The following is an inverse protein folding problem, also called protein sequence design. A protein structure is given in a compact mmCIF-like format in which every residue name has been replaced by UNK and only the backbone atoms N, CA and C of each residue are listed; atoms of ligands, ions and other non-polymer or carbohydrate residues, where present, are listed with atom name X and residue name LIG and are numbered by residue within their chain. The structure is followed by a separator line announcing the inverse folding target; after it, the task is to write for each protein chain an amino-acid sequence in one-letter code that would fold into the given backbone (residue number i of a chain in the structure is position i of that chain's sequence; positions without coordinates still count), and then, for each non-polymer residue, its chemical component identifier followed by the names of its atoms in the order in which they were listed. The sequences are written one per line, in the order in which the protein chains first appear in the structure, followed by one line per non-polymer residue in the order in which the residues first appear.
data_IF_898899753149
#
_entry.id   IF_898899753149
#
_cell.length_a   1.000
_cell.length_b   1.000
_cell.length_c   1.000
_cell.angle_alpha   90.00
_cell.angle_beta   90.00
_cell.angle_gamma   90.00
#
_symmetry.space_group_name_H-M   'P 1'
#
loop_
_entity.id
_entity.type
_entity.pdbx_description
1 polymer ?
#
# COMPACT_ATOMS: atom_id res chain seq x y z
N UNK A 1 27.74 30.88 -56.56
CA UNK A 1 26.46 31.41 -56.10
C UNK A 1 25.40 30.18 -56.62
N UNK A 2 24.90 29.82 -55.84
CA UNK A 2 24.28 30.15 -54.54
C UNK A 2 24.41 29.20 -53.69
N UNK A 3 25.08 29.64 -52.14
CA UNK A 3 25.41 28.71 -50.80
C UNK A 3 24.43 29.71 -49.74
N UNK A 4 23.49 29.92 -49.37
CA UNK A 4 21.90 30.68 -48.67
C UNK A 4 20.95 29.74 -48.26
N UNK A 5 21.02 28.84 -49.04
CA UNK A 5 19.63 28.05 -48.81
C UNK A 5 19.17 27.11 -47.69
N UNK A 6 20.31 26.70 -47.23
CA UNK A 6 20.39 25.57 -46.39
C UNK A 6 20.40 25.53 -44.78
N UNK A 7 20.28 26.57 -44.04
CA UNK A 7 20.25 26.94 -42.61
C UNK A 7 19.12 27.30 -42.37
N UNK A 8 17.80 27.18 -42.37
CA UNK A 8 16.59 27.21 -41.97
C UNK A 8 15.76 26.06 -41.74
N UNK A 9 16.26 24.83 -41.85
CA UNK A 9 15.40 23.73 -41.47
C UNK A 9 15.29 22.76 -40.27
N UNK A 10 16.14 23.48 -39.37
CA UNK A 10 16.52 22.65 -38.01
C UNK A 10 16.37 23.10 -36.68
N UNK A 11 15.41 23.51 -36.37
CA UNK A 11 15.43 24.87 -34.94
C UNK A 11 13.08 24.31 -35.06
N UNK A 12 12.88 23.15 -34.88
CA UNK A 12 11.22 23.13 -35.21
C UNK A 12 11.32 21.55 -34.28
N UNK A 13 12.17 20.91 -33.35
CA UNK A 13 11.14 19.98 -32.48
C UNK A 13 12.31 19.94 -30.90
N UNK A 14 11.57 20.60 -30.15
CA UNK A 14 11.79 20.60 -28.60
C UNK A 14 10.43 21.75 -28.26
N UNK A 15 9.41 21.08 -28.88
CA UNK A 15 8.03 21.17 -27.52
C UNK A 15 8.06 20.46 -27.02
N UNK A 16 8.85 20.40 -25.73
CA UNK A 16 8.72 19.17 -24.79
C UNK A 16 7.28 19.60 -24.00
N UNK A 17 6.26 18.82 -24.06
CA UNK A 17 5.17 18.86 -23.63
C UNK A 17 5.39 18.88 -21.57
N UNK A 18 6.18 20.20 -21.29
CA UNK A 18 5.58 20.33 -20.00
C UNK A 18 4.41 20.31 -19.67
N UNK A 19 3.62 19.40 -19.25
CA UNK A 19 2.50 19.04 -18.66
C UNK A 19 2.34 20.30 -17.10
N UNK A 20 1.57 21.16 -17.26
CA UNK A 20 1.33 22.46 -16.28
C UNK A 20 1.34 21.27 -14.83
N UNK A 21 1.67 21.91 -13.12
CA UNK A 21 1.60 21.58 -11.82
C UNK A 21 0.12 21.40 -11.74
N UNK A 22 -0.62 20.34 -11.84
CA UNK A 22 -1.68 20.09 -10.84
C UNK A 22 -1.88 21.34 -10.28
N UNK A 23 -3.10 21.62 -10.11
CA UNK A 23 -3.85 22.93 -9.06
C UNK A 23 -3.50 22.25 -7.61
N UNK A 24 -3.10 23.15 -6.94
CA UNK A 24 -2.41 22.81 -5.51
C UNK A 24 -4.07 22.64 -4.15
N UNK A 25 -5.01 22.83 -5.05
CA UNK A 25 -6.48 22.21 -4.49
C UNK A 25 -6.45 21.03 -4.16
N UNK A 26 -6.40 20.48 -5.51
CA UNK A 26 -6.01 19.13 -5.70
C UNK A 26 -5.09 17.96 -5.02
N UNK A 27 -4.33 18.48 -4.12
CA UNK A 27 -3.33 17.86 -3.78
C UNK A 27 -3.74 16.46 -2.94
N UNK A 28 -4.39 16.84 -2.24
CA UNK A 28 -5.36 16.27 -0.98
C UNK A 28 -6.42 15.53 -1.28
N UNK A 29 -6.75 15.92 -2.83
CA UNK A 29 -8.27 14.55 -3.65
C UNK A 29 -7.89 13.55 -3.63
N UNK A 30 -8.29 12.60 -3.63
CA UNK A 30 -8.05 11.18 -3.96
C UNK A 30 -8.44 10.90 -5.28
N UNK A 31 -7.57 10.40 -6.34
CA UNK A 31 -7.69 10.19 -7.80
C UNK A 31 -9.07 8.86 -7.43
N UNK A 32 -9.29 8.62 -8.69
CA UNK A 32 -10.39 7.64 -8.87
C UNK A 32 -9.06 6.29 -8.90
N UNK A 33 -8.41 6.23 -9.21
CA UNK A 33 -6.95 5.08 -9.15
C UNK A 33 -7.02 4.89 -7.17
N UNK A 34 -6.35 5.79 -6.63
CA UNK A 34 -6.14 5.76 -5.64
C UNK A 34 -7.30 5.44 -4.90
N UNK A 35 -8.36 5.77 -4.96
CA UNK A 35 -9.79 5.29 -4.57
C UNK A 35 -10.36 3.69 -4.95
N UNK A 36 -10.10 3.16 -5.82
CA UNK A 36 -10.09 1.71 -6.73
C UNK A 36 -8.94 1.10 -5.72
N UNK A 37 -7.69 1.34 -5.55
CA UNK A 37 -6.13 0.68 -5.03
C UNK A 37 -6.94 0.57 -3.37
N UNK A 38 -7.90 2.03 -3.19
CA UNK A 38 -7.81 1.79 -1.27
C UNK A 38 -9.35 0.92 -0.84
N UNK A 39 -10.18 0.79 -2.41
CA UNK A 39 -11.24 -0.38 -1.73
C UNK A 39 -10.43 -2.02 -1.78
N UNK A 40 -9.07 -2.28 -2.56
CA UNK A 40 -8.33 -3.41 -2.38
C UNK A 40 -7.89 -3.77 -1.01
N UNK A 41 -7.30 -2.72 -0.61
CA UNK A 41 -6.18 -2.37 0.62
C UNK A 41 -7.18 -2.31 1.26
N UNK A 42 -8.12 -2.83 2.12
CA UNK A 42 -9.31 -2.24 3.00
C UNK A 42 -10.20 -3.16 3.24
N UNK A 43 -10.26 -4.07 4.40
CA UNK A 43 -11.49 -5.23 4.86
C UNK A 43 -11.90 -4.91 5.96
N UNK A 44 -13.34 -5.03 6.09
CA UNK A 44 -13.77 -5.46 7.80
C UNK A 44 -13.67 -6.71 8.45
N UNK A 45 -13.11 -6.99 9.95
CA UNK A 45 -13.47 -8.27 10.61
C UNK A 45 -14.00 -7.79 11.67
N UNK A 46 -14.95 -9.23 11.87
CA UNK A 46 -15.54 -9.38 13.53
C UNK A 46 -15.09 -9.33 14.39
N UNK A 47 -13.87 -8.63 14.42
CA UNK A 47 -13.35 -8.83 16.36
C UNK A 47 -13.40 -7.71 17.00
N UNK A 48 -13.98 -7.28 17.98
CA UNK A 48 -14.46 -6.61 19.02
C UNK A 48 -13.30 -5.92 19.69
N UNK A 49 -11.97 -6.67 19.95
CA UNK A 49 -11.03 -5.86 20.38
C UNK A 49 -9.65 -5.57 19.34
N UNK A 50 -9.77 -4.15 19.58
CA UNK A 50 -8.12 -3.87 18.45
C UNK A 50 -6.91 -4.69 18.67
N UNK A 51 -6.07 -4.94 20.48
CA UNK A 51 -5.44 -6.11 20.37
C UNK A 51 -5.52 -7.15 20.22
N UNK A 52 -6.78 -7.81 19.42
CA UNK A 52 -6.40 -8.81 19.48
C UNK A 52 -6.70 -8.80 17.71
N UNK A 53 -6.79 -7.71 17.41
CA UNK A 53 -6.80 -7.35 15.72
C UNK A 53 -5.28 -7.35 15.57
N UNK A 54 -4.71 -6.34 16.40
CA UNK A 54 -2.77 -6.17 16.11
C UNK A 54 -2.39 -7.30 16.59
N UNK A 55 -2.67 -8.68 17.17
CA UNK A 55 -1.91 -9.69 17.23
C UNK A 55 -1.96 -10.13 16.05
N UNK A 56 -3.50 -10.81 15.91
CA UNK A 56 -3.39 -11.35 14.40
C UNK A 56 -2.58 -10.84 13.32
N UNK A 57 -2.65 -9.75 13.06
CA UNK A 57 -1.54 -8.58 12.19
C UNK A 57 -0.58 -8.87 12.08
N UNK A 58 0.06 -9.16 13.72
CA UNK A 58 1.27 -9.36 13.63
C UNK A 58 2.04 -10.77 13.51
N UNK A 59 0.89 -11.71 13.86
CA UNK A 59 1.22 -13.18 13.21
C UNK A 59 1.20 -13.06 11.74
N UNK A 60 0.13 -13.23 11.09
CA UNK A 60 0.10 -13.13 9.79
C UNK A 60 1.25 -12.42 8.89
N UNK A 61 1.80 -11.16 9.83
CA UNK A 61 2.94 -10.96 8.58
C UNK A 61 4.03 -11.47 9.21
N UNK A 62 4.26 -11.96 10.33
CA UNK A 62 5.59 -13.13 10.51
C UNK A 62 5.62 -14.47 10.20
N UNK A 63 4.21 -14.96 9.63
CA UNK A 63 4.16 -15.65 8.88
C UNK A 63 4.46 -15.72 7.63
N UNK A 64 3.96 -14.48 7.18
CA UNK A 64 4.58 -14.33 5.54
C UNK A 64 6.13 -13.95 5.83
N UNK A 65 6.70 -14.16 6.59
CA UNK A 65 8.01 -13.78 6.55
C UNK A 65 8.83 -12.31 6.65
N UNK A 66 7.82 -11.63 7.01
CA UNK A 66 8.08 -10.10 7.65
C UNK A 66 8.72 -9.89 8.81
N UNK A 67 9.62 -9.12 8.78
CA UNK A 67 10.03 -8.49 10.30
C UNK A 67 9.12 -7.51 10.70
N UNK A 68 8.75 -7.42 11.76
CA UNK A 68 7.95 -6.51 12.20
C UNK A 68 8.25 -5.07 12.79
N UNK A 69 8.80 -4.07 12.19
CA UNK A 69 9.58 -2.93 12.42
C UNK A 69 9.04 -1.68 13.51
N UNK A 70 7.73 -1.75 13.48
CA UNK A 70 6.54 -0.86 14.76
C UNK A 70 5.64 -1.63 14.43
N UNK A 71 5.15 -1.51 16.25
CA UNK A 71 3.43 -2.56 16.03
C UNK A 71 2.93 -1.18 17.28
N UNK A 72 2.30 -0.62 16.81
CA UNK A 72 1.47 0.26 18.32
C UNK A 72 -0.01 0.18 18.31
N UNK A 73 -0.25 -0.79 19.36
CA UNK A 73 -1.65 -0.79 19.45
C UNK A 73 -2.66 0.33 19.80
N UNK A 74 -2.27 0.93 20.61
CA UNK A 74 -3.18 2.43 21.13
C UNK A 74 -3.59 3.22 19.87
N UNK A 75 -2.37 3.70 18.65
CA UNK A 75 -2.69 3.62 17.55
C UNK A 75 -3.04 3.22 16.26
N UNK A 76 -3.01 1.86 16.83
CA UNK A 76 -3.79 0.76 15.53
C UNK A 76 -2.69 0.16 14.36
N UNK A 77 -1.52 0.12 14.76
CA UNK A 77 -0.38 0.71 13.49
C UNK A 77 0.10 -0.40 13.51
N UNK A 78 0.33 -0.78 12.70
CA UNK A 78 2.22 -2.21 12.18
C UNK A 78 2.63 -1.80 11.19
N UNK A 79 4.06 -1.44 11.39
CA UNK A 79 4.50 -1.32 9.82
C UNK A 79 5.87 -3.12 10.20
N UNK A 80 6.20 -3.47 9.13
CA UNK A 80 7.01 -4.33 8.92
C UNK A 80 7.55 -4.15 7.57
N UNK A 81 8.51 -5.21 7.45
CA UNK A 81 9.42 -5.17 5.90
C UNK A 81 10.14 -6.65 5.83
N UNK A 82 10.76 -7.11 4.76
CA UNK A 82 11.40 -7.71 4.54
C UNK A 82 11.63 -7.77 2.86
N UNK A 83 12.80 -8.71 2.86
CA UNK A 83 13.56 -8.76 1.44
C UNK A 83 12.57 -9.27 0.38
N UNK A 84 12.91 -8.76 -0.66
CA UNK A 84 11.95 -9.81 -2.22
C UNK A 84 13.26 -10.94 -2.57
N UNK A 85 12.75 -11.99 -2.92
CA UNK A 85 13.30 -13.29 -3.42
C UNK A 85 13.13 -12.90 -5.04
N UNK A 86 14.42 -13.11 -5.48
CA UNK A 86 15.41 -14.48 -4.74
C UNK A 86 16.56 -13.70 -4.64
N UNK A 87 16.51 -12.39 -5.45
CA UNK A 87 17.88 -11.54 -5.20
C UNK A 87 18.37 -10.49 -3.76
N UNK A 88 17.30 -10.39 -2.83
CA UNK A 88 17.55 -9.96 -1.49
C UNK A 88 17.86 -8.81 -1.40
N UNK A 89 17.66 -7.92 -2.65
CA UNK A 89 17.93 -6.65 -3.00
C UNK A 89 17.08 -5.64 -2.74
N UNK A 90 15.97 -6.09 -3.16
CA UNK A 90 14.72 -5.19 -2.77
C UNK A 90 13.88 -5.32 -2.04
N UNK A 91 13.60 -4.25 -1.38
CA UNK A 91 12.47 -4.27 0.10
C UNK A 91 11.22 -4.11 -0.33
N UNK A 92 10.41 -4.93 0.10
CA UNK A 92 8.91 -4.71 0.30
C UNK A 92 8.10 -4.26 1.85
N UNK A 93 7.95 -3.60 1.73
CA UNK A 93 7.26 -3.05 3.26
C UNK A 93 5.75 -2.53 2.87
N UNK A 94 5.19 -3.41 4.46
CA UNK A 94 4.05 -3.21 4.43
C UNK A 94 3.37 -1.93 6.10
N UNK A 95 2.55 -1.69 5.88
CA UNK A 95 1.89 -0.32 6.42
C UNK A 95 0.57 -1.50 7.20
N UNK A 96 0.29 -1.44 7.97
CA UNK A 96 -1.44 -1.74 8.26
C UNK A 96 -2.07 -1.14 9.57
N UNK A 97 -2.95 -0.44 9.30
CA UNK A 97 -3.90 -0.38 10.40
C UNK A 97 -5.26 -1.05 10.48
N UNK A 98 -5.29 -0.29 11.64
CA UNK A 98 -6.66 -0.88 12.19
C UNK A 98 -7.88 -0.01 13.43
N UNK A 99 -8.62 -0.10 13.01
CA UNK A 99 -9.33 0.88 13.48
C UNK A 99 -11.00 0.07 13.56
N UNK A 100 -11.08 0.64 14.95
CA UNK A 100 -12.83 0.39 15.34
C UNK A 100 -13.65 0.50 14.70
N UNK A 101 -14.54 0.21 14.47
CA UNK A 101 -16.46 1.21 13.51
C UNK A 101 -17.23 1.29 14.56
N UNK A 102 -18.27 1.78 14.35
CA UNK A 102 -19.14 2.07 15.33
C UNK A 102 -20.24 0.92 15.54
N UNK A 103 -20.06 -0.07 14.74
CA UNK A 103 -20.76 -1.45 14.60
C UNK A 103 -20.02 -2.39 14.87
N UNK A 104 -19.38 -2.01 16.07
CA UNK A 104 -17.65 -3.00 16.92
C UNK A 104 -16.83 -3.59 16.15
N UNK A 105 -17.49 -3.93 15.03
CA UNK A 105 -15.97 -4.23 14.07
C UNK A 105 -14.61 -3.86 13.94
N UNK A 106 -13.53 -4.38 13.27
CA UNK A 106 -12.25 -3.64 13.25
C UNK A 106 -12.41 -3.75 11.58
N UNK A 107 -12.24 -2.12 10.94
CA UNK A 107 -11.44 -1.96 9.88
C UNK A 107 -10.12 -2.20 9.59
N UNK A 108 -9.81 -3.11 8.84
CA UNK A 108 -8.28 -3.02 8.82
C UNK A 108 -7.42 -2.62 7.20
N UNK A 109 -7.09 -2.04 6.92
CA UNK A 109 -6.27 -1.52 5.68
C UNK A 109 -4.44 -1.92 6.02
N UNK A 110 -4.53 -2.10 4.82
CA UNK A 110 -2.80 -2.92 4.45
C UNK A 110 -2.48 -1.86 3.26
N UNK A 111 -1.20 -1.10 2.93
CA UNK A 111 -0.42 -0.87 2.31
C UNK A 111 0.82 -1.44 2.29
N UNK A 112 1.01 -2.05 0.96
CA UNK A 112 2.26 -2.45 0.65
C UNK A 112 3.27 -1.94 -0.34
N UNK A 113 4.63 -1.67 -0.03
CA UNK A 113 5.46 -1.01 -0.97
C UNK A 113 6.19 -1.79 -1.97
N UNK A 114 7.07 -1.70 -3.02
CA UNK A 114 8.12 -2.39 -3.56
C UNK A 114 9.03 -1.36 -3.53
N UNK A 115 10.36 -1.44 -3.16
CA UNK A 115 11.19 -0.44 -3.49
C UNK A 115 10.45 1.03 -3.71
N UNK A 116 9.43 1.09 -2.97
CA UNK A 116 8.78 2.91 -2.98
C UNK A 116 8.12 2.71 -3.39
N UNK A 117 7.65 1.76 -4.53
CA UNK A 117 6.15 1.79 -5.30
C UNK A 117 5.22 1.23 -4.85
N UNK A 118 4.03 2.06 -4.69
CA UNK A 118 2.92 1.28 -4.24
C UNK A 118 2.51 -0.27 -5.16
N UNK A 119 1.88 -1.34 -4.39
CA UNK A 119 1.51 -2.45 -5.02
C UNK A 119 -0.12 -2.16 -5.50
N UNK A 120 -0.15 -2.57 -6.32
CA UNK A 120 -1.39 -2.67 -7.39
C UNK A 120 -2.31 -3.62 -7.49
N UNK A 121 -1.39 -4.55 -7.48
CA UNK A 121 -1.84 -5.86 -7.65
C UNK A 121 -3.17 -6.41 -6.56
N UNK A 122 -4.23 -6.53 -7.42
CA UNK A 122 -5.44 -6.54 -6.17
C UNK A 122 -5.03 -8.44 -5.55
N UNK A 123 -4.68 -9.10 -5.99
CA UNK A 123 -4.28 -10.45 -4.91
C UNK A 123 -3.40 -10.51 -4.28
N UNK A 124 -2.30 -9.71 -4.29
CA UNK A 124 -1.78 -9.12 -2.92
C UNK A 124 -2.29 -9.17 -1.72
N UNK A 125 -3.30 -7.90 -1.85
CA UNK A 125 -4.08 -7.88 -0.81
C UNK A 125 -5.35 -8.46 -0.51
N UNK A 126 -5.68 -9.74 -1.29
CA UNK A 126 -6.64 -11.21 -1.21
C UNK A 126 -6.18 -11.83 -0.16
N UNK A 127 -4.65 -12.00 -0.52
CA UNK A 127 -3.90 -13.29 -0.16
C UNK A 127 -3.32 -12.76 1.49
N UNK A 128 -2.81 -11.65 1.36
CA UNK A 128 -2.75 -10.91 2.34
C UNK A 128 -4.22 -11.19 3.83
N UNK A 129 -5.49 -10.95 3.10
CA UNK A 129 -6.59 -10.57 3.96
C UNK A 129 -6.70 -12.16 4.24
N UNK A 130 -6.76 -12.98 3.39
CA UNK A 130 -7.28 -14.44 3.52
C UNK A 130 -6.27 -14.81 4.37
N UNK A 131 -4.93 -14.76 5.01
CA UNK A 131 -4.40 -15.33 5.83
C UNK A 131 -4.65 -14.86 6.69
N UNK A 132 -5.19 -13.22 7.48
CA UNK A 132 -5.06 -12.85 8.44
C UNK A 132 -6.51 -13.10 8.96
N UNK A 133 -7.76 -13.35 7.76
CA UNK A 133 -8.83 -14.10 8.56
C UNK A 133 -8.89 -15.48 9.04
N UNK A 134 -7.66 -16.18 8.73
CA UNK A 134 -7.27 -17.65 9.29
C UNK A 134 -6.77 -17.12 11.05
N UNK A 135 -5.68 -16.19 10.80
CA UNK A 135 -5.08 -15.99 12.16
C UNK A 135 -6.01 -16.00 13.47
N UNK A 136 -7.45 -14.91 12.63
CA UNK A 136 -7.67 -14.42 13.46
C UNK A 136 -9.13 -15.50 14.04
N UNK A 137 -9.31 -16.28 13.07
CA UNK A 137 -10.43 -17.13 13.56
C UNK A 137 -9.51 -18.59 14.22
N UNK A 138 -8.47 -19.07 14.40
CA UNK A 138 -7.85 -19.65 15.30
C UNK A 138 -7.40 -18.78 16.46
N UNK A 139 -7.14 -17.99 16.85
CA UNK A 139 -6.87 -17.22 17.72
C UNK A 139 -8.82 -16.78 18.69
N UNK A 140 -9.66 -17.48 18.31
CA UNK A 140 -11.14 -16.93 18.79
C UNK A 140 -10.99 -18.47 19.72
N UNK A 141 -10.41 -19.76 18.75
CA UNK A 141 -11.03 -20.73 19.44
C UNK A 141 -9.99 -21.56 20.56
N UNK A 142 -9.28 -20.40 21.10
CA UNK A 142 -8.15 -20.55 22.27
C UNK A 142 -8.25 -19.79 23.35
N UNK A 143 -9.50 -19.09 22.93
CA UNK A 143 -10.89 -18.18 24.74
C UNK A 143 -11.61 -18.70 25.11
#
# INVERSE_FOLDING_TARGET
MPLRALLVGTLLLFAACAQPPPPQTDLLMPTEAQMKLRSLQTRTFEVADREAAIRGVISTLQDLGFIIERANAPLGLVTAARFAEPNFRDVIGVTVTVRPQADGKMLVRANAIYNNQPVEEPEVYQNFFAALERSLFVGREER
#
